data_IF_136775713971
#
_entry.id   IF_136775713971
#
_cell.length_a   1.000
_cell.length_b   1.000
_cell.length_c   1.000
_cell.angle_alpha   90.00
_cell.angle_beta   90.00
_cell.angle_gamma   90.00
#
_symmetry.space_group_name_H-M   'P 1'
#
loop_
_entity.id
_entity.type
_entity.pdbx_description
1 polymer ?
#
# COMPACT_ATOMS: atom_id res chain seq x y z
N UNK A 1 -6.41 -22.72 -4.28
CA UNK A 1 -5.23 -22.12 -3.77
C UNK A 1 -5.47 -21.11 -2.46
N UNK A 2 -4.47 -21.02 -1.37
CA UNK A 2 -4.99 -20.32 -0.32
C UNK A 2 -3.36 -19.84 0.04
N UNK A 3 -2.64 -18.96 -0.64
CA UNK A 3 -1.94 -18.11 0.11
C UNK A 3 -1.99 -17.25 1.45
N UNK A 4 -1.71 -17.38 1.77
CA UNK A 4 -1.45 -16.33 3.43
C UNK A 4 -1.66 -14.95 2.70
N UNK A 5 -0.62 -14.49 2.34
CA UNK A 5 -0.28 -13.01 1.76
C UNK A 5 -1.40 -12.23 1.10
N UNK A 6 -2.72 -13.00 0.18
CA UNK A 6 -4.27 -13.11 -0.16
C UNK A 6 -5.10 -13.06 0.79
N UNK A 7 -5.29 -14.29 1.38
CA UNK A 7 -6.53 -14.89 2.14
C UNK A 7 -6.89 -15.26 3.69
N UNK A 8 -5.60 -14.81 3.93
CA UNK A 8 -5.63 -15.10 5.80
C UNK A 8 -6.33 -13.69 6.18
N UNK A 9 -7.84 -13.74 6.30
CA UNK A 9 -8.75 -12.31 6.63
C UNK A 9 -8.26 -11.81 8.07
N UNK A 10 -7.72 -13.15 8.91
CA UNK A 10 -7.37 -12.52 10.44
C UNK A 10 -6.43 -11.45 10.09
N UNK A 11 -5.37 -11.36 9.26
CA UNK A 11 -4.14 -10.17 8.58
C UNK A 11 -4.80 -8.89 8.86
N UNK A 12 -4.04 -7.94 9.01
CA UNK A 12 -4.26 -6.32 8.88
C UNK A 12 -4.95 -6.36 7.43
N UNK A 13 -5.92 -5.45 6.95
CA UNK A 13 -6.29 -4.89 5.85
C UNK A 13 -5.40 -4.53 5.34
N UNK A 14 -4.58 -3.83 5.31
CA UNK A 14 -3.49 -3.12 4.73
C UNK A 14 -2.49 -4.29 4.04
N UNK A 15 -2.43 -5.35 4.68
CA UNK A 15 -1.79 -6.67 4.14
C UNK A 15 -2.61 -7.66 3.23
N UNK A 16 -3.80 -7.26 3.48
CA UNK A 16 -4.81 -8.38 2.67
C UNK A 16 -5.83 -7.10 2.02
N UNK A 17 -5.82 -6.21 1.27
CA UNK A 17 -6.52 -5.53 0.93
C UNK A 17 -7.59 -6.04 -0.05
N UNK A 18 -8.60 -5.10 -0.17
CA UNK A 18 -9.55 -5.82 -1.53
C UNK A 18 -9.09 -5.34 -2.67
N UNK A 19 -7.64 -4.23 -2.92
CA UNK A 19 -6.81 -4.29 -4.00
C UNK A 19 -5.90 -5.63 -4.82
N UNK A 20 -5.41 -6.04 -3.23
CA UNK A 20 -4.91 -7.44 -3.24
C UNK A 20 -5.16 -8.57 -3.73
N UNK A 21 -6.15 -8.38 -3.01
CA UNK A 21 -7.55 -9.99 -3.53
C UNK A 21 -7.83 -9.73 -4.89
N UNK A 22 -7.84 -8.89 -5.49
CA UNK A 22 -8.43 -8.36 -7.14
C UNK A 22 -7.87 -8.74 -7.88
N UNK A 23 -6.46 -8.19 -7.63
CA UNK A 23 -5.22 -8.46 -8.44
C UNK A 23 -5.28 -9.87 -8.32
N UNK A 24 -5.12 -11.29 -7.60
CA UNK A 24 -4.57 -12.16 -7.67
C UNK A 24 -5.48 -12.85 -8.99
N UNK A 25 -4.20 -13.39 -9.46
CA UNK A 25 -4.97 -14.79 -10.06
C UNK A 25 -4.32 -15.67 -9.83
N UNK A 26 -5.31 -17.05 -9.59
CA UNK A 26 -4.92 -18.24 -9.01
C UNK A 26 -4.01 -18.88 -10.05
N UNK A 27 -4.07 -19.09 -11.36
CA UNK A 27 -3.33 -19.21 -12.61
C UNK A 27 -1.90 -18.57 -12.92
N UNK A 28 -1.85 -17.15 -12.50
CA UNK A 28 -0.57 -16.42 -13.05
C UNK A 28 0.59 -17.10 -12.95
N UNK A 29 1.11 -18.68 -11.36
CA UNK A 29 2.43 -18.96 -11.69
C UNK A 29 2.85 -18.99 -13.02
N UNK A 30 4.36 -18.88 -13.45
CA UNK A 30 4.86 -19.14 -15.10
C UNK A 30 5.37 -20.66 -14.59
N UNK A 31 5.39 -20.87 -13.06
CA UNK A 31 6.05 -22.42 -13.08
C UNK A 31 5.72 -23.32 -13.19
N UNK A 32 3.98 -23.02 -13.17
CA UNK A 32 3.32 -24.08 -14.11
C UNK A 32 3.08 -24.03 -15.13
N UNK A 33 2.94 -25.57 -15.64
CA UNK A 33 2.59 -25.91 -16.74
C UNK A 33 1.06 -25.69 -17.06
N UNK A 34 0.53 -25.37 -18.10
CA UNK A 34 -0.59 -25.31 -18.79
C UNK A 34 -1.32 -26.62 -18.05
N UNK A 35 -1.05 -27.90 -18.20
CA UNK A 35 -1.63 -28.94 -17.71
C UNK A 35 -2.03 -29.39 -15.80
N UNK A 36 -0.79 -28.86 -15.30
CA UNK A 36 -0.39 -28.35 -14.10
C UNK A 36 -1.69 -26.74 -13.42
N UNK A 37 -1.95 -26.14 -14.08
CA UNK A 37 -2.70 -25.01 -14.46
C UNK A 37 -4.36 -25.32 -13.86
N UNK A 38 -4.79 -26.41 -14.74
CA UNK A 38 -5.98 -27.64 -14.29
C UNK A 38 -6.46 -27.85 -13.29
N UNK A 39 -5.60 -27.98 -12.62
CA UNK A 39 -5.48 -28.63 -11.23
C UNK A 39 -5.67 -27.59 -9.89
N UNK A 40 -5.96 -26.33 -10.12
CA UNK A 40 -6.34 -25.01 -9.76
C UNK A 40 -8.02 -25.20 -9.54
N UNK A 41 -8.20 -25.62 -8.74
CA UNK A 41 -10.24 -26.05 -8.54
C UNK A 41 -10.67 -24.80 -8.11
N UNK A 42 -10.15 -23.93 -7.35
CA UNK A 42 -10.34 -22.74 -6.38
C UNK A 42 -9.67 -21.97 -5.75
N UNK A 43 -10.46 -21.13 -5.32
CA UNK A 43 -9.73 -19.76 -4.20
C UNK A 43 -10.20 -20.64 -2.87
N UNK A 44 -9.42 -20.20 -1.43
CA UNK A 44 -10.19 -20.27 -0.61
C UNK A 44 -9.10 -19.06 0.40
N UNK A 45 -10.12 -18.61 1.51
CA UNK A 45 -9.79 -17.84 2.55
C UNK A 45 -9.74 -18.61 3.93
N UNK A 46 -8.86 -17.84 5.00
CA UNK A 46 -9.30 -18.54 5.95
C UNK A 46 -9.34 -17.35 6.78
N UNK A 47 -9.60 -18.09 8.25
CA UNK A 47 -9.89 -16.82 9.20
C UNK A 47 -10.12 -17.19 10.54
N UNK A 48 -8.36 -16.91 10.77
CA UNK A 48 -7.97 -18.21 12.53
C UNK A 48 -8.07 -17.17 13.38
N UNK A 49 -9.54 -17.69 14.17
CA UNK A 49 -9.72 -17.20 15.49
C UNK A 49 -9.42 -16.36 16.76
N UNK A 50 -8.08 -17.07 16.82
CA UNK A 50 -7.08 -16.53 18.00
C UNK A 50 -7.38 -15.28 18.84
N UNK A 51 -7.14 -14.13 17.94
CA UNK A 51 -7.26 -13.09 17.94
C UNK A 51 -8.78 -12.26 17.61
N UNK A 52 -10.06 -12.80 17.23
CA UNK A 52 -11.46 -12.25 17.11
C UNK A 52 -12.31 -12.65 18.21
N UNK A 53 -12.47 -11.42 18.94
CA UNK A 53 -13.00 -11.64 20.01
C UNK A 53 -15.28 -11.79 19.57
N UNK A 54 -15.46 -11.30 18.92
CA UNK A 54 -16.82 -11.19 18.32
C UNK A 54 -17.37 -11.45 16.87
N UNK A 55 -18.38 -11.83 16.74
CA UNK A 55 -19.25 -12.46 15.33
C UNK A 55 -19.23 -10.53 14.80
N UNK A 56 -19.17 -9.57 15.39
CA UNK A 56 -19.13 -8.60 14.77
C UNK A 56 -17.44 -8.03 13.86
N UNK A 57 -16.54 -9.18 14.70
CA UNK A 57 -15.19 -8.58 14.52
C UNK A 57 -15.10 -9.99 13.08
N UNK A 58 -15.38 -10.60 13.17
CA UNK A 58 -15.69 -11.58 12.12
C UNK A 58 -16.19 -10.75 10.62
N UNK A 59 -17.19 -10.15 10.94
CA UNK A 59 -18.01 -9.78 9.50
C UNK A 59 -17.40 -8.47 9.10
N UNK A 60 -16.62 -7.53 9.82
CA UNK A 60 -15.85 -6.63 10.02
C UNK A 60 -14.39 -7.16 8.88
N UNK A 61 -14.09 -7.77 9.38
CA UNK A 61 -13.03 -8.85 8.62
C UNK A 61 -13.61 -9.81 7.33
N UNK A 62 -14.25 -10.03 7.01
CA UNK A 62 -14.41 -10.96 5.84
C UNK A 62 -15.24 -9.88 4.88
N UNK A 63 -16.00 -8.80 5.25
CA UNK A 63 -16.81 -8.20 4.46
C UNK A 63 -15.97 -7.16 3.97
N UNK A 64 -15.79 -5.97 2.79
CA UNK A 64 -16.03 -6.73 1.76
C UNK A 64 -14.77 -8.13 1.05
N UNK A 65 -13.67 -7.85 1.83
CA UNK A 65 -12.50 -8.86 1.26
C UNK A 65 -13.43 -10.32 0.73
N UNK A 66 -14.09 -11.34 1.21
CA UNK A 66 -15.15 -12.00 1.17
C UNK A 66 -15.86 -12.08 -0.60
N UNK A 67 -16.03 -10.57 -0.57
CA UNK A 67 -17.15 -10.26 -1.98
C UNK A 67 -16.01 -10.72 -3.44
N UNK A 68 -14.61 -9.73 -2.83
CA UNK A 68 -13.73 -9.94 -3.84
C UNK A 68 -13.00 -11.27 -4.18
N UNK A 69 -13.19 -12.09 -2.83
CA UNK A 69 -12.75 -13.55 -3.49
C UNK A 69 -13.49 -14.11 -4.31
N UNK A 70 -15.20 -14.08 -4.00
CA UNK A 70 -16.02 -14.61 -4.71
C UNK A 70 -15.77 -13.91 -6.30
N UNK A 71 -15.39 -12.77 -6.62
CA UNK A 71 -15.09 -11.97 -7.66
C UNK A 71 -14.28 -13.01 -8.33
N UNK A 72 -12.87 -13.04 -7.97
CA UNK A 72 -11.52 -13.89 -8.60
C UNK A 72 -12.20 -15.27 -8.88
N UNK A 73 -12.67 -16.11 -8.07
CA UNK A 73 -13.50 -17.33 -7.93
C UNK A 73 -14.36 -17.45 -9.39
N UNK A 74 -15.60 -16.39 -9.45
CA UNK A 74 -15.96 -17.04 -10.94
C UNK A 74 -16.12 -15.86 -12.11
N UNK A 75 -15.23 -15.52 -11.86
CA UNK A 75 -14.47 -13.80 -13.07
C UNK A 75 -13.62 -14.16 -13.47
N UNK A 76 -13.28 -14.43 -15.02
CA UNK A 76 -12.51 -14.98 -15.68
C UNK A 76 -11.17 -13.15 -15.84
N UNK A 77 -9.87 -13.66 -15.55
CA UNK A 77 -9.12 -12.61 -15.27
C UNK A 77 -9.06 -11.42 -16.23
N UNK A 78 -9.61 -11.90 -17.38
CA UNK A 78 -9.30 -10.65 -18.77
C UNK A 78 -10.40 -9.67 -18.20
N UNK A 79 -11.50 -10.21 -17.68
CA UNK A 79 -12.67 -9.45 -17.68
C UNK A 79 -12.74 -8.91 -15.92
N UNK A 80 -11.94 -9.11 -15.31
CA UNK A 80 -12.26 -8.93 -13.77
C UNK A 80 -12.70 -6.94 -14.13
N UNK A 81 -13.17 -6.68 -13.29
CA UNK A 81 -13.52 -5.57 -12.60
C UNK A 81 -12.01 -4.62 -12.13
N UNK A 82 -11.98 -3.28 -12.44
CA UNK A 82 -11.19 -2.56 -11.79
C UNK A 82 -12.00 -2.56 -10.34
N UNK A 83 -10.72 -1.75 -9.02
CA UNK A 83 -11.52 -1.18 -7.93
C UNK A 83 -12.67 -0.50 -7.95
N UNK A 84 -12.54 0.53 -8.68
CA UNK A 84 -13.51 1.11 -8.70
C UNK A 84 -14.67 0.69 -8.56
N UNK A 85 -14.87 0.02 -10.06
CA UNK A 85 -16.18 -0.86 -10.73
C UNK A 85 -16.35 -1.41 -9.68
N UNK A 86 -15.75 -2.66 -8.65
CA UNK A 86 -15.99 -3.35 -8.05
C UNK A 86 -16.79 -2.80 -6.85
N UNK A 87 -16.31 -1.45 -6.55
CA UNK A 87 -16.93 -1.01 -4.68
C UNK A 87 -18.26 -0.24 -5.52
N UNK A 88 -18.23 0.43 -6.85
CA UNK A 88 -19.50 0.85 -7.71
C UNK A 88 -20.65 -0.43 -7.68
N UNK A 89 -20.16 -1.38 -7.76
CA UNK A 89 -20.91 -2.81 -8.00
C UNK A 89 -21.57 -3.47 -6.54
N UNK A 90 -20.17 -3.17 -5.53
CA UNK A 90 -20.83 -3.46 -4.00
C UNK A 90 -22.18 -2.68 -3.75
N UNK A 91 -22.45 -1.18 -4.25
CA UNK A 91 -22.97 0.15 -3.27
C UNK A 91 -24.52 -0.77 -2.86
N UNK A 92 -25.51 -1.52 -3.94
CA UNK A 92 -26.52 -2.16 -3.54
C UNK A 92 -26.14 -3.01 -2.64
N UNK A 93 -25.30 -4.19 -2.63
CA UNK A 93 -25.40 -5.21 -1.71
C UNK A 93 -25.20 -4.50 0.00
N UNK A 94 -23.97 -3.26 0.09
CA UNK A 94 -23.91 -2.52 1.22
C UNK A 94 -25.42 -2.32 1.56
N UNK A 95 -25.97 -1.80 0.65
CA UNK A 95 -27.38 -1.72 1.32
C UNK A 95 -28.66 -2.54 1.84
N UNK A 96 -28.19 -4.31 1.85
CA UNK A 96 -28.74 -5.20 1.67
C UNK A 96 -27.59 -5.55 3.63
N UNK A 97 -26.89 -5.10 3.06
CA UNK A 97 -25.66 -5.66 4.52
C UNK A 97 -26.79 -4.59 5.61
N UNK A 98 -26.74 -3.08 5.25
CA UNK A 98 -27.58 -2.54 6.25
C UNK A 98 -28.91 -2.75 6.84
N UNK A 99 -29.79 -3.69 6.05
CA UNK A 99 -30.95 -4.09 6.19
C UNK A 99 -30.86 -5.44 7.22
N UNK A 100 -29.47 -5.82 7.19
CA UNK A 100 -29.38 -7.80 7.41
C UNK A 100 -28.50 -7.00 9.09
N UNK A 101 -27.89 -5.92 9.37
CA UNK A 101 -27.48 -5.47 10.16
C UNK A 101 -26.29 -5.61 10.33
N UNK A 102 -25.45 -6.44 9.36
CA UNK A 102 -23.65 -6.85 8.78
C UNK A 102 -22.74 -5.88 9.57
N UNK A 103 -21.64 -6.12 10.15
CA UNK A 103 -20.74 -5.11 10.60
C UNK A 103 -19.70 -4.52 9.30
N UNK A 104 -19.83 -4.73 8.16
CA UNK A 104 -19.30 -4.64 7.23
C UNK A 104 -18.19 -3.62 7.42
N UNK A 105 -16.78 -3.78 7.02
CA UNK A 105 -15.70 -2.71 6.71
C UNK A 105 -16.35 -1.89 5.90
N UNK A 106 -16.23 -0.74 5.80
CA UNK A 106 -15.99 0.78 5.13
C UNK A 106 -15.00 1.10 4.35
N UNK A 107 -15.38 1.14 2.81
CA UNK A 107 -14.27 1.36 2.25
C UNK A 107 -13.51 2.01 2.47
N UNK A 108 -11.78 2.23 2.22
CA UNK A 108 -11.11 3.54 2.50
C UNK A 108 -11.25 4.16 1.68
N UNK A 109 -11.11 5.68 2.69
CA UNK A 109 -11.11 7.15 1.64
C UNK A 109 -9.55 6.75 1.01
N UNK A 110 -9.68 7.24 -0.26
CA UNK A 110 -8.92 7.65 -1.32
C UNK A 110 -8.64 9.49 -1.96
N UNK A 111 -7.05 9.26 -2.34
CA UNK A 111 -7.18 10.74 -2.76
C UNK A 111 -6.16 11.60 -1.81
N UNK A 112 -4.97 10.40 -0.96
CA UNK A 112 -4.52 10.67 -0.28
C UNK A 112 -3.17 9.74 0.33
N UNK A 113 -2.08 9.95 0.48
CA UNK A 113 -0.96 9.05 0.90
C UNK A 113 -0.89 9.10 2.26
N UNK A 114 0.36 8.78 3.16
CA UNK A 114 0.22 8.39 4.60
C UNK A 114 0.98 9.40 5.25
N UNK A 115 1.83 9.85 4.30
CA UNK A 115 2.79 11.31 4.23
C UNK A 115 3.23 11.95 2.94
N UNK A 116 2.26 13.12 2.62
CA UNK A 116 1.94 14.06 1.60
C UNK A 116 3.12 15.20 1.45
N UNK A 117 3.65 15.02 0.75
CA UNK A 117 4.69 16.69 0.52
C UNK A 117 4.08 17.95 -0.63
N UNK A 118 4.25 18.97 -0.17
CA UNK A 118 3.89 20.10 -0.74
C UNK A 118 5.05 21.36 -0.28
N UNK A 119 4.29 22.37 -1.45
CA UNK A 119 5.35 23.97 -1.73
C UNK A 119 5.24 24.68 -0.70
N UNK A 120 4.02 25.49 -1.46
CA UNK A 120 3.19 26.87 -0.81
C UNK A 120 1.74 26.24 -0.31
N UNK A 121 1.55 25.49 -1.26
CA UNK A 121 -0.31 25.15 -0.25
C UNK A 121 -0.38 23.72 -1.50
N UNK A 122 -1.45 23.10 -0.76
CA UNK A 122 -2.23 21.95 -1.62
C UNK A 122 -3.65 21.95 -1.15
N UNK A 123 -4.01 20.65 -2.19
CA UNK A 123 -5.59 20.23 -1.94
C UNK A 123 -5.73 19.43 -1.11
N UNK A 124 -6.62 18.85 -0.56
CA UNK A 124 -7.16 17.65 0.20
C UNK A 124 -8.39 17.44 -0.67
N UNK A 125 -8.71 16.36 -1.99
CA UNK A 125 -9.82 16.22 -2.23
C UNK A 125 -9.91 14.39 -2.09
N UNK A 126 -10.99 14.31 -0.97
CA UNK A 126 -11.15 12.67 -0.78
C UNK A 126 -12.20 11.98 -1.17
N UNK A 127 -11.96 11.48 -1.73
CA UNK A 127 -13.54 10.11 -1.79
C UNK A 127 -13.87 9.10 -1.16
N UNK A 128 -14.98 8.51 -0.97
CA UNK A 128 -14.91 7.41 -0.44
C UNK A 128 -15.98 6.76 -1.43
N UNK A 129 -15.61 5.23 -1.80
CA UNK A 129 -16.32 4.49 -2.26
C UNK A 129 -17.93 4.00 -2.00
N UNK A 130 -18.04 4.19 -0.79
CA UNK A 130 -19.20 4.42 -0.58
C UNK A 130 -20.98 5.14 -0.26
N UNK A 131 -21.73 5.56 -1.08
CA UNK A 131 -22.07 6.34 -1.43
C UNK A 131 -22.89 7.32 0.34
N UNK A 132 -23.74 8.16 0.69
CA UNK A 132 -24.11 8.71 1.73
C UNK A 132 -23.60 8.53 2.88
N UNK A 133 -22.22 8.47 2.76
CA UNK A 133 -21.46 8.36 4.49
C UNK A 133 -20.80 9.98 4.62
N UNK A 134 -20.78 9.99 6.01
CA UNK A 134 -19.86 11.36 6.08
C UNK A 134 -18.71 11.34 6.62
N UNK A 135 -17.49 12.17 5.63
CA UNK A 135 -16.35 12.45 6.67
C UNK A 135 -16.20 13.07 7.34
N UNK A 136 -16.03 12.85 8.54
CA UNK A 136 -15.26 13.61 9.37
C UNK A 136 -14.19 13.86 9.65
N UNK A 137 -12.82 15.01 10.15
CA UNK A 137 -11.88 14.99 10.18
C UNK A 137 -11.22 16.17 11.46
N UNK A 138 -10.09 15.65 11.61
CA UNK A 138 -9.43 16.58 12.80
C UNK A 138 -8.44 17.52 12.37
N UNK A 139 -7.42 17.90 13.06
CA UNK A 139 -6.22 18.47 11.84
C UNK A 139 -4.88 18.80 13.09
N UNK A 140 -5.33 17.84 14.23
CA UNK A 140 -3.97 17.97 15.60
C UNK A 140 -3.91 16.27 15.20
N UNK A 141 -4.62 15.38 14.80
CA UNK A 141 -4.11 14.19 14.50
C UNK A 141 -5.15 13.19 15.46
N UNK A 142 -6.08 14.08 16.60
CA UNK A 142 -6.74 13.27 17.40
C UNK A 142 -7.97 12.69 16.76
N UNK A 143 -8.44 11.36 17.24
CA UNK A 143 -9.30 10.47 16.27
C UNK A 143 -11.26 11.38 16.46
N UNK A 144 -11.38 11.41 15.11
CA UNK A 144 -12.50 11.71 15.03
C UNK A 144 -14.01 11.23 15.44
N UNK A 145 -14.68 12.16 15.76
CA UNK A 145 -16.20 11.64 16.41
C UNK A 145 -17.32 12.36 15.53
N UNK A 146 -18.47 11.85 16.05
CA UNK A 146 -19.30 12.76 14.89
C UNK A 146 -19.51 14.49 15.24
N UNK A 147 -19.60 14.91 16.35
CA UNK A 147 -19.31 16.18 16.20
C UNK A 147 -17.78 17.23 16.19
N UNK A 148 -16.57 16.19 15.40
CA UNK A 148 -15.89 16.58 14.81
C UNK A 148 -15.84 17.24 13.38
N UNK A 149 -15.31 18.06 12.72
CA UNK A 149 -15.56 19.06 11.60
C UNK A 149 -16.10 18.09 10.34
N UNK A 150 -17.00 18.44 9.91
CA UNK A 150 -17.87 17.81 8.41
C UNK A 150 -16.87 17.99 7.31
N UNK A 151 -16.66 17.15 6.58
CA UNK A 151 -15.33 17.33 5.38
C UNK A 151 -16.66 17.68 4.33
N UNK A 152 -16.79 19.01 3.55
CA UNK A 152 -17.97 19.09 2.74
C UNK A 152 -17.06 19.25 1.75
N UNK A 153 -16.14 18.80 1.07
CA UNK A 153 -15.07 19.33 -0.34
C UNK A 153 -13.93 19.14 0.22
N UNK A 154 -13.35 19.51 -0.83
CA UNK A 154 -11.68 19.99 -0.87
C UNK A 154 -11.41 20.57 0.30
N UNK A 155 -10.13 20.14 0.58
CA UNK A 155 -9.52 21.39 2.01
C UNK A 155 -8.53 21.75 1.31
N UNK A 156 -7.92 23.00 1.07
CA UNK A 156 -7.11 23.82 1.01
C UNK A 156 -6.12 23.42 2.43
N UNK A 157 -4.87 23.09 2.14
CA UNK A 157 -3.47 23.07 3.20
C UNK A 157 -2.53 23.77 2.76
N UNK A 158 -1.77 24.83 3.69
CA UNK A 158 -0.79 25.45 3.34
C UNK A 158 -0.14 25.59 4.37
N UNK A 159 -0.02 25.46 5.72
CA UNK A 159 0.94 24.63 6.60
C UNK A 159 1.00 22.91 7.45
N UNK A 160 2.08 22.16 7.69
CA UNK A 160 2.67 21.21 8.15
C UNK A 160 1.25 21.00 9.24
N UNK A 161 0.04 20.02 8.68
CA UNK A 161 -0.70 19.51 9.29
C UNK A 161 -0.84 17.84 9.50
N UNK A 162 -1.40 17.69 10.57
CA UNK A 162 -1.66 15.64 11.00
C UNK A 162 -3.36 15.80 10.82
N UNK A 163 -3.49 15.43 9.90
CA UNK A 163 -5.05 14.89 9.70
C UNK A 163 -5.35 13.45 9.96
N UNK A 164 -6.51 13.61 11.00
CA UNK A 164 -7.22 12.35 11.03
C UNK A 164 -8.66 12.21 10.44
N UNK A 165 -8.87 11.35 9.31
CA UNK A 165 -9.88 11.42 8.89
C UNK A 165 -10.88 9.99 9.33
N UNK A 166 -12.00 10.28 9.62
CA UNK A 166 -13.28 9.11 9.67
C UNK A 166 -14.25 8.84 8.95
N UNK A 167 -14.90 8.16 8.22
CA UNK A 167 -16.22 8.06 7.52
C UNK A 167 -17.24 7.78 8.81
N UNK A 168 -18.16 7.87 8.70
CA UNK A 168 -19.73 6.96 9.57
C UNK A 168 -20.68 6.78 8.50
N UNK A 169 -21.01 5.91 8.75
CA UNK A 169 -22.40 5.37 7.54
C UNK A 169 -23.67 5.79 8.18
N UNK A 170 -24.84 5.68 7.53
CA UNK A 170 -25.96 6.95 8.21
C UNK A 170 -26.77 5.88 9.59
N UNK A 171 -26.32 5.20 9.93
CA UNK A 171 -26.93 4.68 11.18
C UNK A 171 -26.08 4.84 12.41
N UNK A 172 -24.78 5.57 11.82
CA UNK A 172 -23.70 6.28 12.52
C UNK A 172 -22.66 5.33 13.15
N UNK A 173 -22.56 3.89 12.52
CA UNK A 173 -20.95 3.45 12.75
C UNK A 173 -19.65 4.01 12.39
N UNK A 174 -18.79 4.07 12.54
CA UNK A 174 -17.80 4.36 11.97
C UNK A 174 -16.75 3.64 11.58
N UNK A 175 -15.93 4.07 10.25
CA UNK A 175 -14.82 3.32 9.89
C UNK A 175 -14.01 3.19 11.04
N UNK A 176 -12.91 3.13 10.24
CA UNK A 176 -11.28 2.71 11.03
C UNK A 176 -10.96 4.09 11.02
N UNK A 177 -10.05 5.07 11.51
CA UNK A 177 -9.44 6.16 11.39
C UNK A 177 -8.74 6.36 10.44
N UNK A 178 -8.27 7.30 9.36
CA UNK A 178 -7.57 7.32 8.60
C UNK A 178 -6.23 8.28 8.79
N UNK A 179 -5.39 8.09 9.41
CA UNK A 179 -4.31 9.22 9.30
C UNK A 179 -3.35 9.49 8.27
N UNK A 180 -2.88 11.10 8.09
CA UNK A 180 -2.28 11.19 7.25
C UNK A 180 -1.88 12.18 7.26
N UNK A 181 -0.14 13.11 6.99
CA UNK A 181 -0.03 14.15 7.49
C UNK A 181 0.37 14.88 5.80
N UNK A 182 0.67 15.94 6.30
CA UNK A 182 0.58 16.78 5.00
C UNK A 182 1.81 17.62 5.67
N UNK A 183 3.02 17.51 5.23
CA UNK A 183 4.43 18.46 5.46
C UNK A 183 4.64 19.29 4.26
N UNK A 184 5.00 20.96 4.48
CA UNK A 184 5.23 21.72 3.82
C UNK A 184 7.00 21.71 3.77
N UNK A 185 7.40 21.49 2.72
CA UNK A 185 9.36 21.46 2.80
C UNK A 185 9.64 22.32 1.55
N UNK A 186 10.41 22.92 1.17
CA UNK A 186 11.42 23.63 0.52
C UNK A 186 11.86 22.43 -0.59
N UNK A 187 12.12 22.82 -1.55
CA UNK A 187 12.63 22.25 -2.39
C UNK A 187 14.19 21.71 -1.99
N UNK A 188 14.60 20.30 -2.11
CA UNK A 188 15.97 19.91 -1.79
C UNK A 188 16.98 20.42 -2.87
N UNK A 189 18.13 21.02 -2.40
CA UNK A 189 18.91 21.12 -3.24
C UNK A 189 19.90 19.53 -3.64
N UNK A 190 20.13 20.00 -5.16
CA UNK A 190 20.78 19.20 -6.14
C UNK A 190 21.88 18.57 -5.65
N UNK A 191 22.76 17.79 -5.50
CA UNK A 191 23.64 17.28 -5.44
C UNK A 191 24.75 17.38 -6.70
N UNK A 192 25.89 17.72 -6.21
CA UNK A 192 26.80 17.82 -7.29
C UNK A 192 27.20 16.61 -7.95
N UNK A 193 27.31 15.97 -8.77
CA UNK A 193 27.02 14.89 -9.66
C UNK A 193 28.52 14.76 -9.99
N UNK A 194 29.30 13.46 -10.44
CA UNK A 194 30.43 13.45 -10.53
C UNK A 194 30.72 13.89 -12.37
N UNK A 195 31.98 14.07 -12.70
CA UNK A 195 31.58 14.51 -14.11
C UNK A 195 31.87 13.76 -15.35
N UNK A 196 31.45 12.10 -14.50
CA UNK A 196 31.79 10.87 -15.65
C UNK A 196 30.58 10.18 -15.00
N UNK A 197 29.40 10.00 -15.54
CA UNK A 197 28.45 9.39 -14.82
C UNK A 197 28.19 8.22 -16.27
N UNK A 198 27.94 6.82 -15.76
CA UNK A 198 27.45 5.93 -16.65
C UNK A 198 26.19 5.40 -16.74
N UNK A 199 25.12 5.03 -17.57
CA UNK A 199 23.88 4.85 -17.02
C UNK A 199 23.88 4.02 -15.85
N UNK A 200 22.42 3.52 -15.35
CA UNK A 200 22.30 2.33 -14.41
C UNK A 200 22.59 2.83 -12.93
N UNK A 201 22.96 1.72 -11.94
CA UNK A 201 22.72 1.67 -10.52
C UNK A 201 23.72 0.51 -10.10
N UNK A 202 24.84 0.92 -9.52
CA UNK A 202 26.13 0.18 -8.92
C UNK A 202 24.99 -0.41 -7.85
N UNK A 203 24.97 -1.98 -8.37
CA UNK A 203 24.50 -2.65 -6.76
C UNK A 203 25.64 -3.93 -6.25
N UNK A 204 25.35 -3.75 -5.23
CA UNK A 204 26.59 -4.79 -4.25
C UNK A 204 25.65 -5.89 -3.58
N UNK A 205 25.73 -7.34 -3.96
CA UNK A 205 25.26 -8.62 -3.04
C UNK A 205 26.27 -8.59 -2.67
N UNK A 206 25.25 -9.17 -1.85
CA UNK A 206 25.82 -9.59 -0.09
C UNK A 206 25.18 -10.84 -0.08
N UNK A 207 25.71 -11.94 0.87
CA UNK A 207 25.34 -13.41 1.43
C UNK A 207 24.82 -12.83 3.03
N UNK A 208 23.51 -12.40 2.72
CA UNK A 208 22.94 -11.39 3.93
C UNK A 208 21.60 -12.30 4.58
N UNK A 209 21.47 -12.55 5.69
CA UNK A 209 20.87 -13.84 6.36
C UNK A 209 19.78 -13.05 7.98
N UNK A 210 20.04 -11.76 8.05
CA UNK A 210 19.67 -11.09 8.52
C UNK A 210 18.57 -10.34 8.61
N UNK A 211 17.58 -9.70 9.41
CA UNK A 211 15.93 -9.33 8.77
C UNK A 211 16.22 -7.65 8.80
N UNK A 212 17.30 -6.63 8.82
CA UNK A 212 17.35 -5.16 8.99
C UNK A 212 18.75 -4.96 7.65
N UNK A 213 17.81 -3.90 6.89
CA UNK A 213 18.68 -3.19 6.23
C UNK A 213 20.01 -2.79 6.22
N UNK A 214 20.05 -1.87 7.47
CA UNK A 214 20.88 -1.85 8.49
C UNK A 214 22.42 -2.70 8.44
N UNK A 215 21.69 -4.00 8.41
CA UNK A 215 23.22 -4.87 8.68
C UNK A 215 23.69 -5.56 7.34
N UNK A 216 22.97 -5.48 6.11
CA UNK A 216 23.81 -5.72 4.75
C UNK A 216 24.90 -5.42 4.51
N UNK A 217 25.61 -4.19 5.01
CA UNK A 217 27.07 -4.08 4.66
C UNK A 217 28.01 -4.42 5.50
N UNK A 218 27.22 -5.27 6.30
CA UNK A 218 28.33 -6.59 7.63
C UNK A 218 28.63 -7.43 6.73
N UNK A 219 27.80 -8.36 5.73
CA UNK A 219 27.83 -9.46 5.53
C UNK A 219 28.57 -9.62 4.27
N UNK A 220 29.21 -10.88 4.06
CA UNK A 220 30.11 -11.06 3.01
C UNK A 220 29.77 -10.35 1.51
N UNK A 221 30.65 -9.62 0.65
CA UNK A 221 30.10 -9.29 -0.79
C UNK A 221 30.38 -10.96 -1.10
N UNK A 222 29.35 -10.92 -2.27
CA UNK A 222 29.53 -12.16 -3.36
C UNK A 222 29.64 -11.58 -4.72
N UNK A 223 29.17 -10.16 -5.17
CA UNK A 223 29.39 -9.67 -6.52
C UNK A 223 28.93 -8.20 -6.84
N UNK A 224 29.47 -7.72 -7.87
CA UNK A 224 28.95 -6.27 -7.84
C UNK A 224 28.45 -6.04 -9.49
N UNK A 225 27.41 -5.13 -9.57
CA UNK A 225 26.85 -4.87 -11.09
C UNK A 225 26.62 -3.93 -11.45
N UNK A 226 26.32 -3.39 -12.44
CA UNK A 226 26.08 -2.41 -13.25
C UNK A 226 24.41 -2.81 -13.76
N UNK A 227 23.13 -2.22 -12.62
CA UNK A 227 21.64 -2.86 -13.56
C UNK A 227 20.73 -1.45 -13.77
N UNK A 228 20.55 -1.46 -15.17
CA UNK A 228 19.73 -0.49 -15.89
C UNK A 228 18.74 -0.10 -14.88
N UNK A 229 18.23 -0.41 -14.13
CA UNK A 229 16.87 0.13 -13.01
C UNK A 229 17.24 -0.74 -11.63
N UNK A 230 16.37 -0.61 -10.80
CA UNK A 230 16.16 -1.19 -9.66
C UNK A 230 15.46 -2.46 -9.81
N UNK A 231 16.47 -3.63 -10.09
CA UNK A 231 15.97 -4.78 -10.18
C UNK A 231 17.36 -6.05 -9.82
N UNK A 232 16.50 -7.35 -9.16
CA UNK A 232 18.00 -8.02 -8.47
C UNK A 232 18.45 -9.27 -10.40
N UNK A 233 19.59 -8.66 -10.06
CA UNK A 233 20.49 -9.24 -11.24
C UNK A 233 20.11 -11.24 -11.15
N UNK A 234 20.07 -11.54 -12.48
CA UNK A 234 19.74 -12.59 -12.79
C UNK A 234 20.51 -13.82 -11.94
N UNK A 235 21.57 -13.15 -11.79
CA UNK A 235 22.90 -14.04 -11.15
C UNK A 235 23.05 -14.40 -9.59
N UNK A 236 22.49 -13.44 -8.93
CA UNK A 236 21.94 -12.97 -7.79
C UNK A 236 20.79 -14.27 -7.23
N UNK A 237 21.54 -15.37 -6.49
CA UNK A 237 20.57 -16.47 -5.99
C UNK A 237 21.02 -16.35 -4.33
N UNK A 238 19.79 -17.07 -3.96
CA UNK A 238 19.93 -17.57 -2.25
C UNK A 238 19.68 -16.55 -1.19
N UNK A 239 20.78 -16.70 -0.31
CA UNK A 239 20.37 -15.40 0.53
C UNK A 239 20.83 -13.75 0.04
N UNK A 240 19.70 -12.76 0.03
CA UNK A 240 19.96 -11.89 -0.84
C UNK A 240 20.26 -10.27 0.37
N UNK A 241 21.29 -9.86 0.18
CA UNK A 241 20.83 -8.45 0.80
C UNK A 241 21.75 -7.72 -0.32
N UNK A 242 21.21 -6.48 -1.13
CA UNK A 242 21.26 -5.55 -2.18
C UNK A 242 21.29 -4.78 -1.56
N UNK A 243 22.92 -3.87 -1.86
CA UNK A 243 22.78 -2.43 -1.76
C UNK A 243 23.17 -1.64 -3.06
N UNK A 244 21.99 -0.88 -3.35
CA UNK A 244 22.15 -0.12 -5.04
C UNK A 244 22.38 1.45 -4.44
N UNK A 245 22.95 1.60 -5.37
CA UNK A 245 23.55 3.00 -5.75
C UNK A 245 24.27 3.96 -6.79
N UNK A 246 23.23 5.49 -6.81
CA UNK A 246 23.57 6.04 -8.12
C UNK A 246 22.80 7.60 -7.65
N UNK A 247 22.72 8.22 -9.02
CA UNK A 247 22.21 9.13 -8.66
C UNK A 247 20.91 9.42 -9.79
N UNK A 248 19.75 10.24 -9.50
CA UNK A 248 18.56 10.58 -9.65
C UNK A 248 18.89 11.88 -10.73
N UNK A 249 18.52 11.85 -11.56
CA UNK A 249 18.23 13.19 -12.54
C UNK A 249 16.79 13.61 -12.14
N UNK A 250 16.91 14.61 -11.69
CA UNK A 250 15.38 15.03 -12.09
C UNK A 250 15.20 16.06 -12.90
N UNK A 251 13.78 15.73 -14.30
CA UNK A 251 13.87 16.76 -15.05
C UNK A 251 13.47 17.70 -14.59
N UNK A 252 12.48 17.74 -13.64
CA UNK A 252 11.89 19.59 -13.27
C UNK A 252 11.74 19.69 -11.98
N UNK A 253 11.47 20.71 -11.33
CA UNK A 253 11.19 21.30 -10.34
C UNK A 253 9.96 20.49 -9.82
N UNK A 254 9.57 20.05 -8.66
CA UNK A 254 8.42 18.98 -8.18
C UNK A 254 8.46 18.51 -6.89
N UNK A 255 7.18 18.26 -6.69
CA UNK A 255 7.05 16.94 -5.51
C UNK A 255 7.14 15.07 -6.59
N UNK A 256 7.85 14.49 -6.32
CA UNK A 256 8.62 13.33 -6.59
C UNK A 256 7.91 12.36 -5.58
N UNK A 257 7.22 11.23 -6.20
CA UNK A 257 6.42 10.29 -5.38
C UNK A 257 7.49 9.08 -5.72
N UNK A 258 7.88 8.28 -4.42
CA UNK A 258 8.42 7.20 -4.70
C UNK A 258 7.71 5.91 -3.94
N UNK A 259 7.85 4.53 -4.64
CA UNK A 259 6.95 3.51 -4.48
C UNK A 259 8.16 2.77 -4.07
N UNK A 260 7.93 2.11 -2.81
CA UNK A 260 8.80 0.36 -2.41
C UNK A 260 8.07 -0.24 -2.16
N UNK A 261 7.65 -0.99 -3.14
CA UNK A 261 7.65 -2.79 -3.27
C UNK A 261 8.77 -3.39 -2.68
N UNK A 262 8.68 -4.72 -1.81
CA UNK A 262 9.80 -5.08 -1.13
C UNK A 262 8.90 -6.39 -0.33
N UNK A 263 9.68 -7.62 -0.05
CA UNK A 263 9.27 -9.27 0.55
C UNK A 263 10.88 -9.46 0.54
N UNK A 264 11.57 -9.14 1.28
CA UNK A 264 11.28 -8.69 2.57
C UNK A 264 11.69 -7.15 2.56
N UNK A 265 12.59 -7.22 3.33
CA UNK A 265 12.23 -5.20 3.80
C UNK A 265 13.19 -4.11 2.44
N UNK A 266 12.88 -3.14 2.73
CA UNK A 266 13.53 -2.35 1.75
C UNK A 266 13.79 -0.85 2.44
N UNK A 267 14.94 -0.16 1.95
CA UNK A 267 15.13 1.39 2.45
C UNK A 267 15.39 2.11 1.41
N UNK A 268 14.81 3.38 1.54
CA UNK A 268 15.11 3.99 0.22
C UNK A 268 15.88 5.34 1.04
N UNK A 269 17.28 5.84 0.36
CA UNK A 269 17.51 6.76 0.86
C UNK A 269 18.31 7.73 -0.07
N UNK A 270 17.84 9.31 0.15
CA UNK A 270 18.00 10.45 -0.69
C UNK A 270 19.24 11.36 -0.10
N UNK A 271 20.11 11.58 -0.75
CA UNK A 271 21.33 12.31 -0.35
C UNK A 271 21.56 12.57 1.55
N UNK A 272 21.65 11.11 1.90
CA UNK A 272 21.93 10.90 2.82
C UNK A 272 21.06 10.94 4.04
N UNK A 273 19.85 11.50 3.98
CA UNK A 273 18.56 10.96 4.43
C UNK A 273 17.22 9.75 3.98
N UNK A 274 16.95 9.13 4.95
CA UNK A 274 16.49 8.20 4.96
C UNK A 274 15.13 8.33 4.65
N UNK A 275 14.29 8.47 3.43
CA UNK A 275 12.88 8.94 2.73
C UNK A 275 12.07 8.02 3.14
N UNK A 276 12.70 6.29 2.64
CA UNK A 276 11.45 5.30 2.65
C UNK A 276 11.84 4.37 3.56
N UNK A 277 11.07 4.27 4.68
CA UNK A 277 11.38 2.97 5.54
C UNK A 277 10.51 1.63 5.60
N UNK A 278 10.44 0.50 4.61
CA UNK A 278 9.96 -0.67 4.53
C UNK A 278 10.82 -1.85 4.82
N UNK A 279 11.17 -1.65 6.26
CA UNK A 279 12.78 -2.61 6.58
C UNK A 279 12.10 -3.61 7.62
N UNK A 280 12.68 -4.69 7.99
CA UNK A 280 11.98 -5.96 8.66
C UNK A 280 11.72 -7.13 7.97
N UNK A 281 11.15 -8.32 8.18
CA UNK A 281 10.91 -9.42 7.20
C UNK A 281 9.56 -9.30 7.73
N UNK A 282 8.80 -9.15 6.28
CA UNK A 282 7.52 -9.19 6.23
C UNK A 282 6.66 -9.64 4.69
N UNK A 283 6.02 -9.99 4.53
CA UNK A 283 5.40 -10.58 2.90
C UNK A 283 5.38 -9.05 2.05
N UNK A 284 4.92 -9.25 0.63
CA UNK A 284 5.06 -8.09 0.13
C UNK A 284 4.20 -6.93 0.51
N UNK A 285 4.86 -5.80 0.59
CA UNK A 285 3.86 -4.17 1.25
C UNK A 285 4.81 -3.48 0.08
N UNK A 286 4.63 -2.40 -0.04
CA UNK A 286 4.31 -1.21 -0.56
C UNK A 286 3.76 -0.27 0.06
N UNK A 287 5.66 0.77 0.38
CA UNK A 287 4.48 2.35 1.09
C UNK A 287 5.29 2.96 -0.20
N UNK A 288 4.61 4.65 0.13
CA UNK A 288 4.91 5.42 -0.71
C UNK A 288 5.14 6.44 0.23
N UNK A 289 6.52 7.40 -0.38
CA UNK A 289 6.79 8.78 -0.17
C UNK A 289 7.10 9.56 -0.91
N UNK A 290 7.09 10.98 -0.29
CA UNK A 290 7.25 12.03 -1.39
C UNK A 290 8.17 12.98 -0.79
N UNK A 291 8.70 13.35 -2.15
CA UNK A 291 10.27 14.73 -1.86
C UNK A 291 10.04 15.14 -2.67
N UNK A 292 9.78 16.51 -2.36
CA UNK A 292 9.67 17.80 -3.03
C UNK A 292 11.54 18.44 -3.92
N UNK A 293 11.99 17.89 -5.29
CA UNK A 293 13.40 18.25 -5.78
C UNK A 293 13.25 19.12 -6.76
N UNK A 294 14.72 19.40 -6.81
CA UNK A 294 14.71 20.44 -8.19
C UNK A 294 16.29 20.44 -8.58
#
# INVERSE_FOLDING_TARGET
ACPNEYFYFDYAQDQNSVKKILAYDPCSDDRLSPEQKKYIWGVQANLWSEWIPTMKRIEYLIVPRMIALSEIAWVEPAVKPSLEEFYRQLVPQFKRMDVMRVNYRVPDLQGFYKVNAFIDETTIDLTCPLPGTEIRYTTDGSMPTKESTLYNGALDVTETTDFAFRTFRPDGSPSDVAHTKYVKAPYAEAVTAPAALQPGLKAVWHDFRGNLCADIDAAPVKGEYVVESVSIPEEVKGNIGLVMTGYLEVPADGIYTFALLSDDGSTLTLDGELLGDNDGAHSSVEIIVQKALK
#
